data_IF_341266807141
#
_entry.id   IF_341266807141
#
_cell.length_a   1.000
_cell.length_b   1.000
_cell.length_c   1.000
_cell.angle_alpha   90.00
_cell.angle_beta   90.00
_cell.angle_gamma   90.00
#
_symmetry.space_group_name_H-M   'P 1'
#
loop_
_entity.id
_entity.type
_entity.pdbx_description
1 polymer ?
#
# COMPACT_ATOMS: atom_id res chain seq x y z
N UNK A 1 51.65 60.61 22.64
CA UNK A 1 50.96 59.24 23.39
C UNK A 1 49.64 58.99 23.66
N UNK A 2 48.76 58.45 22.66
CA UNK A 2 47.33 57.71 23.24
C UNK A 2 46.81 56.80 22.13
N UNK A 3 47.33 55.76 21.70
CA UNK A 3 46.95 54.90 20.50
C UNK A 3 45.45 54.37 20.94
N UNK A 4 44.87 55.25 20.31
CA UNK A 4 42.89 54.52 19.66
C UNK A 4 43.04 53.67 19.04
N UNK A 5 42.79 52.29 19.61
CA UNK A 5 42.68 50.61 19.12
C UNK A 5 41.06 50.90 18.77
N UNK A 6 40.33 51.00 18.11
CA UNK A 6 38.76 51.22 17.25
C UNK A 6 38.83 49.07 17.27
N UNK A 7 37.54 49.06 18.27
CA UNK A 7 37.34 47.75 17.90
C UNK A 7 36.41 47.09 17.07
N UNK A 8 37.37 45.82 16.30
CA UNK A 8 36.39 46.21 14.90
C UNK A 8 35.16 44.86 15.64
N UNK A 9 33.70 44.91 15.79
CA UNK A 9 32.68 44.15 16.05
C UNK A 9 31.93 43.71 14.86
N UNK A 10 32.96 42.45 14.85
CA UNK A 10 32.04 41.17 14.03
C UNK A 10 31.02 41.16 14.83
N UNK A 11 29.56 41.62 14.31
CA UNK A 11 28.29 40.78 14.40
C UNK A 11 28.13 39.94 13.60
N UNK A 12 28.36 38.48 14.32
CA UNK A 12 28.08 37.40 14.09
C UNK A 12 26.49 37.23 14.33
N UNK A 13 25.59 37.58 13.13
CA UNK A 13 24.18 37.46 12.85
C UNK A 13 24.11 35.52 12.92
N UNK A 14 24.17 35.16 13.77
CA UNK A 14 23.63 33.92 14.03
C UNK A 14 22.01 34.16 13.98
N UNK A 15 21.43 33.61 12.40
CA UNK A 15 20.15 33.34 12.51
C UNK A 15 19.94 32.35 12.99
N UNK A 16 19.73 32.12 14.40
CA UNK A 16 18.63 31.43 14.93
C UNK A 16 17.90 31.17 14.28
N UNK A 17 17.04 31.23 13.34
CA UNK A 17 15.95 30.69 12.84
C UNK A 17 15.46 29.28 14.03
N UNK A 18 14.67 29.89 15.05
CA UNK A 18 13.58 29.25 15.44
C UNK A 18 13.02 29.13 14.86
N UNK A 19 12.47 28.00 14.80
CA UNK A 19 11.70 27.35 14.09
C UNK A 19 10.68 27.42 14.86
N UNK A 20 9.55 28.69 14.77
CA UNK A 20 8.34 28.45 15.32
C UNK A 20 7.55 27.43 15.28
N UNK A 21 7.36 26.86 17.01
CA UNK A 21 6.16 26.10 17.40
C UNK A 21 4.86 26.66 16.86
N UNK A 22 4.55 26.49 15.49
CA UNK A 22 3.22 26.52 15.24
C UNK A 22 2.64 25.34 16.10
N UNK A 23 1.71 24.98 16.78
CA UNK A 23 0.82 24.21 17.29
C UNK A 23 0.98 22.78 16.12
N UNK A 24 1.56 22.12 16.42
CA UNK A 24 1.27 21.51 14.86
C UNK A 24 0.43 20.66 14.72
N UNK A 25 -0.96 20.62 13.82
CA UNK A 25 -2.02 20.48 14.11
C UNK A 25 -1.69 18.62 13.80
N UNK A 26 -2.38 18.12 14.09
CA UNK A 26 -2.34 16.41 14.90
C UNK A 26 -2.66 15.79 12.50
N UNK A 27 -1.42 14.67 12.88
CA UNK A 27 -1.42 13.78 11.41
C UNK A 27 -3.01 13.35 11.10
N UNK A 28 -3.79 13.25 12.19
CA UNK A 28 -5.16 12.74 12.10
C UNK A 28 -5.99 13.10 13.37
N UNK A 29 -6.90 13.76 12.84
CA UNK A 29 -8.09 14.01 13.71
C UNK A 29 -9.13 14.10 13.44
N UNK A 30 -9.89 12.47 13.31
CA UNK A 30 -11.37 12.05 13.04
C UNK A 30 -12.76 12.66 13.99
N UNK A 31 -11.89 13.25 15.05
CA UNK A 31 -12.57 13.34 16.31
C UNK A 31 -12.85 11.70 17.20
N UNK A 32 -12.62 10.91 16.54
CA UNK A 32 -12.63 9.36 17.87
C UNK A 32 -11.02 8.79 17.56
N UNK A 33 -10.59 8.60 16.96
CA UNK A 33 -9.04 8.77 16.56
C UNK A 33 -8.14 9.90 16.65
N UNK A 34 -7.08 10.62 17.27
CA UNK A 34 -6.06 11.69 17.06
C UNK A 34 -4.69 10.73 16.81
N UNK A 35 -4.14 11.03 15.59
CA UNK A 35 -2.63 10.80 15.49
C UNK A 35 -2.00 12.26 16.10
N UNK A 36 -1.12 11.89 16.94
CA UNK A 36 -0.23 13.69 16.96
C UNK A 36 0.74 13.68 15.41
N UNK A 37 0.96 14.52 15.37
CA UNK A 37 2.00 15.02 14.19
C UNK A 37 3.24 14.58 14.79
N UNK A 38 4.39 13.89 14.14
CA UNK A 38 5.41 13.25 14.20
C UNK A 38 6.40 14.89 14.37
N UNK A 39 7.37 14.85 15.92
CA UNK A 39 8.30 15.95 15.75
C UNK A 39 9.89 15.38 15.73
N UNK A 40 10.32 16.00 15.85
CA UNK A 40 12.34 15.43 15.74
C UNK A 40 12.60 15.76 17.07
N UNK A 41 12.20 16.09 18.31
CA UNK A 41 12.39 16.14 19.66
C UNK A 41 11.27 15.02 20.33
N UNK A 42 10.49 14.27 19.56
CA UNK A 42 9.62 12.61 20.15
C UNK A 42 10.47 12.09 21.01
N UNK A 43 10.04 11.28 22.46
CA UNK A 43 10.91 10.46 22.99
C UNK A 43 11.00 9.04 22.38
N UNK A 44 11.76 8.74 22.13
CA UNK A 44 12.24 7.40 21.69
C UNK A 44 12.14 6.58 23.16
N UNK A 45 11.25 5.08 22.70
CA UNK A 45 11.26 4.05 23.56
C UNK A 45 12.85 3.48 23.86
N UNK A 46 13.18 3.13 24.96
CA UNK A 46 13.88 2.56 25.33
C UNK A 46 14.30 0.94 24.61
N UNK A 47 12.49 0.49 24.68
CA UNK A 47 12.67 -0.77 23.87
C UNK A 47 11.45 -0.69 22.79
N UNK A 48 11.86 -1.53 21.95
CA UNK A 48 10.48 -2.25 21.02
C UNK A 48 9.43 -2.48 21.60
N UNK A 49 8.39 -2.12 21.02
CA UNK A 49 6.89 -2.50 21.62
C UNK A 49 5.98 -2.36 20.27
N UNK A 50 6.24 -3.63 20.38
CA UNK A 50 4.66 -4.36 19.47
C UNK A 50 3.24 -3.86 19.00
N UNK A 51 2.74 -3.76 20.62
CA UNK A 51 1.69 -2.92 20.75
C UNK A 51 1.35 -1.55 20.46
N UNK A 52 2.54 -0.87 20.88
CA UNK A 52 2.76 0.92 20.48
C UNK A 52 2.86 0.82 18.77
N UNK A 53 3.40 0.03 18.17
CA UNK A 53 3.25 -0.27 16.20
C UNK A 53 2.10 -0.37 16.08
N UNK A 54 1.44 -1.60 16.47
CA UNK A 54 0.19 -2.00 16.27
C UNK A 54 -0.93 -0.93 16.49
N UNK A 55 -0.73 -0.13 17.70
CA UNK A 55 -2.05 1.00 17.40
C UNK A 55 -1.63 1.52 17.03
N UNK A 56 -0.14 2.13 16.58
CA UNK A 56 -0.03 3.28 15.71
C UNK A 56 -0.62 3.10 13.98
N UNK A 57 -0.62 1.55 13.68
CA UNK A 57 -0.57 1.12 12.24
C UNK A 57 -2.14 1.23 12.20
N UNK A 58 -3.10 0.81 13.30
CA UNK A 58 -4.26 0.01 13.37
C UNK A 58 -5.06 1.75 13.19
N UNK A 59 -4.43 3.02 14.22
CA UNK A 59 -5.21 4.40 14.48
C UNK A 59 -5.11 4.79 13.05
N UNK A 60 -3.74 5.19 12.49
CA UNK A 60 -3.66 5.41 10.72
C UNK A 60 -4.25 4.84 10.09
N UNK A 61 -4.85 3.76 9.51
CA UNK A 61 -5.14 3.25 8.95
C UNK A 61 -7.12 3.31 8.97
N UNK A 62 -7.38 3.07 10.23
CA UNK A 62 -8.91 3.83 10.56
C UNK A 62 -9.25 4.97 10.28
N UNK A 63 -8.31 5.94 11.40
CA UNK A 63 -8.46 7.61 10.68
C UNK A 63 -8.82 7.77 9.18
N UNK A 64 -7.85 7.21 8.18
CA UNK A 64 -7.59 7.35 6.83
C UNK A 64 -9.11 7.10 6.34
N UNK A 65 -9.66 6.34 6.72
CA UNK A 65 -10.89 5.04 6.21
C UNK A 65 -12.11 5.82 6.78
N UNK A 66 -12.02 7.14 7.86
CA UNK A 66 -13.55 7.49 8.11
C UNK A 66 -13.43 8.92 7.86
N UNK A 67 -11.85 9.40 7.71
CA UNK A 67 -11.33 10.92 7.15
C UNK A 67 -12.12 11.08 5.49
N UNK A 68 -11.60 10.23 5.00
CA UNK A 68 -10.87 10.29 3.24
C UNK A 68 -12.06 9.30 2.55
N UNK A 69 -12.49 8.56 3.24
CA UNK A 69 -13.78 7.16 2.45
C UNK A 69 -13.19 6.57 1.06
N UNK A 70 -11.80 6.74 0.76
CA UNK A 70 -11.16 5.45 0.14
C UNK A 70 -9.84 4.59 0.08
N UNK A 71 -9.70 3.77 -0.62
CA UNK A 71 -8.49 2.77 0.31
C UNK A 71 -7.25 3.86 -0.89
N UNK A 72 -6.38 3.52 0.18
CA UNK A 72 -5.22 4.45 -0.20
C UNK A 72 -3.73 3.46 0.07
N UNK A 73 -3.17 3.42 -1.11
CA UNK A 73 -1.86 2.28 -1.35
C UNK A 73 -1.31 2.36 -0.44
N UNK A 74 -0.93 3.65 0.16
CA UNK A 74 -0.03 3.89 1.25
C UNK A 74 -0.40 4.12 2.90
N UNK A 75 -1.38 3.73 2.86
CA UNK A 75 -1.92 3.91 4.32
C UNK A 75 -2.98 2.57 4.43
N UNK A 76 -4.11 2.68 4.38
CA UNK A 76 -5.70 1.38 4.69
C UNK A 76 -4.94 0.51 3.82
N UNK A 77 -4.47 0.70 2.19
CA UNK A 77 -4.30 -0.20 1.55
C UNK A 77 -3.34 -1.24 1.79
N UNK A 78 -1.67 -0.26 2.31
CA UNK A 78 -0.97 -1.21 2.68
C UNK A 78 -1.23 -1.99 4.18
N UNK A 79 -1.80 -1.49 5.32
CA UNK A 79 -2.05 -2.12 6.34
C UNK A 79 -3.32 -3.16 5.65
N UNK A 80 -4.25 -3.46 4.84
CA UNK A 80 -4.98 -4.51 4.38
C UNK A 80 -3.91 -5.75 3.98
N UNK A 81 -3.09 -5.61 3.16
CA UNK A 81 -2.51 -5.97 2.38
C UNK A 81 -1.38 -6.56 3.74
N UNK A 82 -1.01 -6.00 4.57
CA UNK A 82 0.44 -6.60 5.37
C UNK A 82 0.04 -6.96 6.66
N UNK A 83 -0.73 -6.77 7.51
CA UNK A 83 -1.42 -7.01 8.39
C UNK A 83 -2.16 -7.64 9.22
N UNK A 84 -2.72 -8.69 8.40
CA UNK A 84 -3.12 -10.10 8.25
C UNK A 84 -2.26 -11.20 8.20
N UNK A 85 -1.35 -11.25 7.75
CA UNK A 85 -0.09 -12.07 7.83
C UNK A 85 0.58 -12.13 9.15
N UNK A 86 0.46 -10.92 9.68
CA UNK A 86 0.72 -10.61 11.32
C UNK A 86 0.55 -11.29 12.19
N UNK A 87 -1.13 -12.15 11.94
CA UNK A 87 -2.04 -12.21 13.15
C UNK A 87 -1.54 -13.22 13.90
N UNK A 88 -0.10 -14.57 13.65
CA UNK A 88 0.24 -14.99 14.75
C UNK A 88 1.41 -14.28 16.07
N UNK A 89 1.30 -13.04 15.86
CA UNK A 89 2.23 -12.10 16.58
C UNK A 89 1.20 -11.39 16.84
N UNK A 90 0.73 -10.49 16.44
CA UNK A 90 -0.10 -9.04 16.84
C UNK A 90 -1.77 -9.54 16.81
N UNK A 91 -2.13 -10.82 16.97
CA UNK A 91 -3.74 -11.39 17.18
C UNK A 91 -4.38 -11.10 15.69
N UNK A 92 -5.53 -11.39 15.94
CA UNK A 92 -6.74 -11.15 15.08
C UNK A 92 -6.78 -9.94 14.60
N UNK A 93 -6.86 -8.90 13.11
CA UNK A 93 -7.06 -7.72 12.80
C UNK A 93 -8.50 -7.31 12.84
N UNK A 94 -8.47 -6.02 13.58
CA UNK A 94 -10.05 -5.79 14.00
C UNK A 94 -11.10 -6.05 12.29
N UNK A 95 -11.69 -6.53 12.63
CA UNK A 95 -13.05 -6.05 11.19
C UNK A 95 -13.39 -5.44 10.05
N UNK A 96 -13.19 -4.19 11.12
CA UNK A 96 -13.66 -2.82 10.50
C UNK A 96 -13.16 -1.98 8.80
N UNK A 97 -12.04 -2.68 9.27
CA UNK A 97 -11.22 -2.37 8.03
C UNK A 97 -11.28 -2.86 6.41
N UNK A 98 -11.41 -3.87 6.73
CA UNK A 98 -12.05 -5.51 5.73
C UNK A 98 -13.66 -5.23 5.19
N UNK A 99 -14.85 -4.59 6.30
CA UNK A 99 -15.53 -4.49 6.10
C UNK A 99 -15.59 -2.77 5.20
N UNK A 100 -14.81 -2.11 5.74
CA UNK A 100 -14.85 -0.90 4.67
C UNK A 100 -14.61 -1.07 3.41
N UNK A 101 -13.15 -2.20 3.37
CA UNK A 101 -13.12 -2.46 1.93
C UNK A 101 -13.98 -3.16 1.05
N UNK A 102 -14.56 -3.95 1.58
CA UNK A 102 -15.96 -4.44 0.53
C UNK A 102 -17.04 -2.84 0.25
N UNK A 103 -17.20 -2.25 1.89
CA UNK A 103 -18.07 -1.00 1.13
C UNK A 103 -17.73 -0.41 -0.14
N UNK A 104 -16.24 -0.10 -0.13
CA UNK A 104 -15.55 0.63 -1.08
C UNK A 104 -15.68 -0.45 -2.41
N UNK A 105 -15.25 -1.82 -2.46
CA UNK A 105 -15.63 -2.53 -3.45
C UNK A 105 -16.45 -2.51 -4.41
N UNK A 106 -17.96 -2.08 -3.08
CA UNK A 106 -19.76 -2.24 -3.81
C UNK A 106 -19.90 -0.74 -4.44
N UNK A 107 -18.97 0.31 -4.06
CA UNK A 107 -18.98 1.69 -4.51
C UNK A 107 -18.36 1.77 -5.67
N UNK A 108 -17.28 1.05 -5.77
CA UNK A 108 -16.26 1.35 -7.56
C UNK A 108 -16.91 0.30 -8.16
N UNK A 109 -17.61 -0.89 -7.93
CA UNK A 109 -18.52 -1.71 -8.89
C UNK A 109 -20.02 -0.80 -9.58
N UNK A 110 -20.74 0.01 -8.72
CA UNK A 110 -21.44 1.16 -8.61
C UNK A 110 -21.50 2.54 -9.68
N UNK A 111 -19.79 2.30 -10.14
CA UNK A 111 -19.08 3.74 -10.27
C UNK A 111 -19.73 3.21 -12.07
N UNK A 112 -19.65 4.46 -13.05
CA UNK A 112 -19.54 4.23 -14.05
C UNK A 112 -18.75 3.91 -14.76
N UNK A 113 -18.56 2.81 -16.19
CA UNK A 113 -17.42 1.93 -16.66
C UNK A 113 -16.13 3.02 -17.12
N UNK A 114 -16.69 4.16 -17.47
CA UNK A 114 -16.02 5.09 -18.33
C UNK A 114 -14.91 5.73 -17.13
N UNK A 115 -15.14 5.69 -16.52
CA UNK A 115 -14.76 6.28 -15.03
C UNK A 115 -13.97 5.26 -13.98
N UNK A 116 -13.90 4.07 -14.36
CA UNK A 116 -13.32 3.21 -13.50
C UNK A 116 -11.86 3.26 -13.81
N UNK A 117 -11.11 2.96 -15.23
CA UNK A 117 -9.93 3.44 -15.91
C UNK A 117 -9.48 4.40 -15.21
N UNK A 118 -10.25 5.65 -14.46
CA UNK A 118 -9.31 7.13 -13.91
C UNK A 118 -9.03 7.39 -12.75
N UNK A 119 -8.02 8.17 -12.82
CA UNK A 119 -7.80 8.10 -11.33
C UNK A 119 -7.03 6.94 -10.70
N UNK A 120 -7.35 7.48 -9.14
CA UNK A 120 -6.73 6.01 -8.44
C UNK A 120 -7.58 4.98 -8.42
N UNK A 121 -8.77 4.72 -8.80
CA UNK A 121 -9.63 3.54 -9.05
C UNK A 121 -9.12 2.12 -9.35
N UNK A 122 -8.29 1.98 -10.64
CA UNK A 122 -7.76 0.83 -10.63
C UNK A 122 -7.07 0.25 -9.33
N UNK A 123 -6.34 1.10 -8.96
CA UNK A 123 -4.88 1.02 -7.98
C UNK A 123 -6.03 0.91 -6.77
N UNK A 124 -6.96 1.03 -6.67
CA UNK A 124 -8.30 1.08 -4.68
C UNK A 124 -8.90 -0.32 -5.62
N UNK A 125 -8.89 -1.22 -6.46
CA UNK A 125 -9.48 -2.24 -6.38
C UNK A 125 -8.22 -3.20 -6.64
N UNK A 126 -7.12 -3.02 -6.79
CA UNK A 126 -6.38 -3.49 -6.53
C UNK A 126 -6.03 -4.10 -5.41
N UNK A 127 -5.59 -3.08 -4.87
CA UNK A 127 -5.24 -3.09 -3.26
C UNK A 127 -6.59 -3.47 -2.15
N UNK A 128 -8.01 -3.44 -2.74
CA UNK A 128 -8.87 -3.88 -2.11
C UNK A 128 -8.83 -5.70 -2.23
N UNK A 129 -8.55 -6.18 -3.74
CA UNK A 129 -8.60 -7.70 -3.64
C UNK A 129 -7.11 -8.19 -3.34
N UNK A 130 -6.34 -7.57 -3.21
CA UNK A 130 -4.74 -7.54 -2.26
C UNK A 130 -5.30 -8.20 -0.68
N UNK A 131 -5.74 -6.93 -0.24
CA UNK A 131 -6.06 -6.75 1.09
C UNK A 131 -6.73 -8.14 1.30
N UNK A 132 -8.26 -8.41 0.78
CA UNK A 132 -9.53 -9.73 1.19
C UNK A 132 -8.44 -10.51 0.72
N UNK A 133 -7.39 -11.03 -0.04
CA UNK A 133 -6.72 -11.84 -0.53
C UNK A 133 -6.16 -12.56 1.26
N UNK A 134 -5.20 -11.41 1.24
CA UNK A 134 -4.23 -11.93 2.65
C UNK A 134 -5.29 -12.03 3.35
N UNK A 135 -6.37 -11.19 3.83
CA UNK A 135 -7.42 -11.75 4.50
C UNK A 135 -7.69 -13.39 5.08
N UNK A 136 -7.91 -13.76 3.66
CA UNK A 136 -8.25 -15.31 3.44
C UNK A 136 -7.30 -16.16 3.36
N UNK A 137 -6.10 -15.78 3.25
CA UNK A 137 -5.18 -16.55 3.64
C UNK A 137 -4.56 -16.69 4.98
N UNK A 138 -5.02 -15.26 5.90
CA UNK A 138 -3.54 -15.20 7.08
C UNK A 138 -4.54 -15.03 7.99
N UNK A 139 -5.93 -14.89 8.05
CA UNK A 139 -7.27 -15.29 8.85
C UNK A 139 -8.09 -16.03 8.96
N UNK A 140 -9.01 -16.09 7.96
CA UNK A 140 -10.50 -16.93 7.45
C UNK A 140 -9.59 -18.42 6.79
N UNK A 141 -8.35 -18.47 6.69
CA UNK A 141 -7.61 -19.69 5.78
C UNK A 141 -8.62 -20.18 4.91
N UNK A 142 -9.75 -19.59 4.20
CA UNK A 142 -10.25 -20.08 2.83
C UNK A 142 -10.62 -18.70 2.03
N UNK A 143 -11.01 -18.98 0.75
CA UNK A 143 -11.29 -18.53 -0.09
C UNK A 143 -12.67 -17.85 0.12
N UNK A 144 -12.66 -16.78 0.75
CA UNK A 144 -14.44 -16.33 0.79
C UNK A 144 -15.60 -15.90 -0.69
N UNK A 145 -16.45 -15.82 -0.79
CA UNK A 145 -16.93 -14.88 -1.92
C UNK A 145 -16.79 -13.67 -2.61
N UNK A 146 -16.07 -13.17 -1.33
CA UNK A 146 -16.31 -11.53 -1.68
C UNK A 146 -14.75 -11.14 -2.68
N UNK A 147 -13.55 -12.33 -1.65
CA UNK A 147 -12.00 -11.97 -2.33
C UNK A 147 -12.05 -12.44 -4.07
N UNK A 148 -13.09 -13.63 -3.86
CA UNK A 148 -13.24 -14.11 -5.40
C UNK A 148 -13.82 -13.29 -6.11
N UNK A 149 -15.13 -12.30 -6.01
CA UNK A 149 -15.85 -11.29 -6.93
C UNK A 149 -14.60 -10.06 -6.66
N UNK A 150 -13.92 -9.75 -5.72
CA UNK A 150 -12.69 -8.46 -5.76
C UNK A 150 -11.74 -8.56 -6.85
N UNK A 151 -10.60 -9.98 -6.89
CA UNK A 151 -10.21 -10.59 -7.75
C UNK A 151 -10.80 -10.22 -9.11
N UNK A 152 -12.00 -10.82 -9.42
CA UNK A 152 -13.03 -11.11 -10.81
C UNK A 152 -13.17 -9.51 -11.19
N UNK A 153 -13.28 -9.09 -9.98
CA UNK A 153 -13.28 -6.98 -10.56
C UNK A 153 -12.24 -6.54 -10.74
N UNK A 154 -10.73 -6.91 -9.91
CA UNK A 154 -9.69 -6.31 -10.30
C UNK A 154 -9.22 -6.57 -12.22
N UNK A 155 -9.29 -7.90 -12.46
CA UNK A 155 -9.19 -8.42 -13.42
C UNK A 155 -10.10 -8.15 -14.56
N UNK A 156 -11.14 -7.70 -14.27
CA UNK A 156 -12.26 -6.86 -15.47
C UNK A 156 -11.64 -5.33 -15.79
N UNK A 157 -10.77 -4.92 -15.08
CA UNK A 157 -10.27 -3.66 -15.29
C UNK A 157 -8.64 -3.77 -15.77
N UNK A 158 -8.37 -4.89 -16.30
CA UNK A 158 -7.42 -4.56 -17.16
C UNK A 158 -6.66 -4.32 -17.87
N UNK A 159 -5.58 -3.38 -18.78
CA UNK A 159 -5.42 -3.32 -19.68
C UNK A 159 -4.82 -4.27 -20.58
N UNK A 160 -4.98 -4.16 -22.19
CA UNK A 160 -4.39 -5.18 -23.02
C UNK A 160 -2.87 -5.41 -23.05
N UNK A 161 -1.98 -4.35 -22.23
CA UNK A 161 -0.78 -4.43 -21.49
C UNK A 161 -0.42 -5.48 -20.98
N UNK A 162 -1.32 -5.90 -19.84
CA UNK A 162 -0.87 -6.70 -18.89
C UNK A 162 -1.10 -6.12 -17.49
N UNK A 163 -1.28 -4.76 -17.63
CA UNK A 163 -1.17 -4.10 -16.27
C UNK A 163 -2.54 -3.33 -16.38
N UNK A 164 -2.47 -1.92 -15.57
CA UNK A 164 -3.46 -1.99 -14.52
C UNK A 164 -3.31 0.03 -15.04
N UNK A 165 -4.33 1.00 -15.49
CA UNK A 165 -3.90 2.42 -15.07
C UNK A 165 -3.76 2.66 -14.30
N UNK A 166 -2.41 3.68 -14.35
CA UNK A 166 -1.87 4.37 -13.06
C UNK A 166 -1.34 5.85 -13.62
N UNK A 167 -1.25 6.73 -12.31
CA UNK A 167 -0.93 7.87 -12.32
C UNK A 167 0.55 8.30 -12.05
N UNK A 168 1.30 7.17 -12.29
CA UNK A 168 2.74 7.38 -12.13
C UNK A 168 3.39 8.64 -11.32
N UNK A 169 2.93 8.49 -9.54
CA UNK A 169 3.11 9.80 -9.52
C UNK A 169 3.04 9.69 -7.65
N UNK A 170 3.62 8.61 -7.10
CA UNK A 170 3.29 8.54 -5.82
C UNK A 170 4.38 7.50 -4.86
N UNK A 171 5.82 7.55 -5.48
CA UNK A 171 6.75 6.63 -4.97
C UNK A 171 6.89 6.77 -3.40
N UNK A 172 7.02 5.67 -2.64
CA UNK A 172 7.22 4.21 -3.18
C UNK A 172 5.81 3.71 -4.17
N UNK A 173 5.00 3.67 -3.00
CA UNK A 173 3.71 2.96 -3.56
C UNK A 173 2.76 3.39 -4.18
N UNK A 174 2.52 3.06 -5.85
CA UNK A 174 1.55 3.20 -6.49
C UNK A 174 2.75 4.15 -7.36
N UNK A 175 4.32 4.08 -7.68
CA UNK A 175 5.05 5.03 -8.18
C UNK A 175 4.55 4.39 -9.69
N UNK A 176 3.93 3.75 -9.98
CA UNK A 176 4.15 3.22 -11.69
C UNK A 176 3.19 2.06 -11.33
N UNK A 177 2.55 1.89 -12.96
CA UNK A 177 2.45 0.54 -13.82
C UNK A 177 2.48 -0.98 -13.33
N UNK A 178 4.30 -0.86 -13.10
CA UNK A 178 4.47 -2.17 -12.94
C UNK A 178 4.65 -2.55 -11.33
N UNK A 179 4.58 -1.25 -10.81
CA UNK A 179 4.07 -1.89 -9.15
C UNK A 179 2.58 -2.24 -8.95
N UNK A 180 1.66 -1.38 -9.84
CA UNK A 180 0.08 -1.90 -9.48
C UNK A 180 0.25 -3.39 -10.02
N UNK A 181 0.50 -3.78 -10.92
CA UNK A 181 0.68 -5.01 -11.95
C UNK A 181 1.29 -6.39 -10.82
N UNK A 182 2.35 -6.08 -9.76
CA UNK A 182 2.89 -6.89 -9.27
C UNK A 182 2.17 -6.92 -7.53
N UNK A 183 1.22 -6.18 -6.96
CA UNK A 183 0.32 -6.04 -6.04
C UNK A 183 -0.94 -7.02 -7.00
N UNK A 184 -1.23 -6.76 -8.01
CA UNK A 184 -2.41 -7.85 -8.72
C UNK A 184 -1.95 -9.17 -8.43
N UNK A 185 -0.12 -8.92 -9.27
CA UNK A 185 -0.13 -11.10 -8.93
C UNK A 185 0.34 -11.57 -7.52
N UNK A 186 0.56 -10.72 -6.55
CA UNK A 186 0.25 -10.80 -5.00
C UNK A 186 -1.07 -11.22 -4.33
N UNK A 187 -2.00 -10.31 -4.98
CA UNK A 187 -3.42 -10.98 -4.86
C UNK A 187 -3.82 -12.20 -5.23
N UNK A 188 -3.11 -11.99 -6.66
CA UNK A 188 -4.42 -13.39 -7.04
C UNK A 188 -2.89 -14.68 -6.98
N UNK A 189 -1.52 -14.62 -6.21
CA UNK A 189 -1.01 -15.82 -5.76
C UNK A 189 -1.48 -15.57 -4.07
N UNK A 190 -1.85 -15.06 -3.81
CA UNK A 190 -1.99 -15.43 -2.02
C UNK A 190 -3.56 -15.96 -1.80
N UNK A 191 -4.29 -15.65 -2.99
CA UNK A 191 -6.18 -16.21 -2.03
C UNK A 191 -5.99 -17.59 -2.19
N UNK A 192 -6.17 -18.15 -1.26
CA UNK A 192 -6.47 -19.60 -1.10
C UNK A 192 -7.38 -20.38 -2.32
N UNK A 193 -6.62 -21.07 -2.95
CA UNK A 193 -7.22 -21.95 -3.99
C UNK A 193 -7.83 -21.19 -5.42
N UNK A 194 -7.34 -20.01 -5.17
CA UNK A 194 -8.57 -19.04 -6.49
C UNK A 194 -7.66 -18.91 -8.39
N UNK A 195 -5.92 -19.09 -7.91
CA UNK A 195 -5.38 -19.74 -9.48
C UNK A 195 -6.02 -20.73 -10.03
N UNK A 196 -6.10 -22.00 -8.85
CA UNK A 196 -6.65 -23.24 -9.13
C UNK A 196 -8.05 -23.27 -9.86
N UNK A 197 -8.99 -22.80 -9.05
CA UNK A 197 -10.23 -22.28 -9.72
C UNK A 197 -10.95 -21.13 -10.43
N UNK A 198 -10.19 -20.25 -10.47
CA UNK A 198 -10.52 -19.08 -11.64
C UNK A 198 -10.31 -20.25 -13.24
N UNK A 199 -11.70 -19.92 -13.81
CA UNK A 199 -11.49 -20.88 -14.89
C UNK A 199 -12.78 -20.24 -16.01
N UNK A 200 -12.85 -18.91 -15.69
CA UNK A 200 -13.26 -17.97 -16.60
C UNK A 200 -11.77 -17.64 -17.65
N UNK A 201 -12.27 -17.35 -18.98
CA UNK A 201 -11.30 -17.53 -20.17
C UNK A 201 -10.73 -16.29 -19.50
N UNK A 202 -11.65 -15.16 -19.41
CA UNK A 202 -10.96 -13.97 -19.73
C UNK A 202 -9.78 -13.70 -18.29
N UNK A 203 -10.61 -14.30 -17.15
CA UNK A 203 -9.50 -14.44 -16.16
C UNK A 203 -8.34 -15.40 -16.32
N UNK A 204 -8.01 -16.50 -16.92
CA UNK A 204 -7.27 -17.17 -17.53
C UNK A 204 -6.21 -16.39 -18.67
N UNK A 205 -6.80 -15.53 -19.31
CA UNK A 205 -6.06 -14.74 -20.40
C UNK A 205 -5.58 -13.90 -19.74
N UNK A 206 -5.94 -13.13 -18.50
CA UNK A 206 -5.72 -12.10 -17.83
C UNK A 206 -4.31 -12.39 -16.90
N UNK A 207 -4.29 -13.51 -16.49
CA UNK A 207 -3.44 -13.73 -15.62
C UNK A 207 -2.17 -14.54 -16.13
N UNK A 208 -2.02 -14.53 -17.57
CA UNK A 208 -1.52 -14.86 -18.73
C UNK A 208 -0.69 -13.63 -19.16
N UNK A 209 -1.49 -12.56 -19.22
CA UNK A 209 -1.21 -11.16 -19.68
C UNK A 209 -0.20 -10.78 -18.43
N UNK A 210 -0.77 -10.56 -17.39
CA UNK A 210 0.18 -10.87 -16.15
C UNK A 210 1.58 -10.65 -15.82
N UNK A 211 1.69 -12.09 -16.11
CA UNK A 211 2.92 -12.83 -16.02
C UNK A 211 4.08 -12.22 -17.31
N UNK A 212 3.31 -12.15 -18.97
CA UNK A 212 4.32 -11.35 -19.76
C UNK A 212 4.45 -10.44 -19.50
N UNK A 213 3.72 -9.50 -18.83
CA UNK A 213 3.92 -7.75 -18.44
C UNK A 213 5.11 -7.83 -17.53
N UNK A 214 4.66 -8.71 -16.20
CA UNK A 214 6.04 -8.59 -15.58
C UNK A 214 7.27 -9.41 -15.46
N UNK A 215 7.32 -9.70 -16.48
CA UNK A 215 8.24 -10.88 -17.09
C UNK A 215 9.37 -10.39 -18.41
N UNK A 216 8.74 -9.61 -19.35
CA UNK A 216 9.10 -9.03 -20.90
C UNK A 216 9.05 -7.24 -20.20
N UNK A 217 8.83 -7.01 -19.58
CA UNK A 217 9.03 -5.31 -19.10
C UNK A 217 10.05 -5.28 -17.91
N UNK A 218 11.35 -4.11 -18.26
CA UNK A 218 12.35 -3.93 -17.22
C UNK A 218 11.69 -3.80 -16.10
N UNK A 219 12.09 -3.93 -15.57
CA UNK A 219 11.54 -3.01 -13.79
C UNK A 219 12.18 -2.09 -13.60
N UNK A 220 11.37 -0.90 -13.41
CA UNK A 220 11.77 0.37 -13.17
C UNK A 220 13.06 1.10 -12.90
N UNK A 221 13.41 0.55 -11.61
CA UNK A 221 13.91 0.49 -10.53
C UNK A 221 14.19 -0.72 -9.69
N UNK A 222 15.18 -0.65 -8.49
CA UNK A 222 15.78 -2.07 -7.43
C UNK A 222 14.38 -2.03 -6.82
N UNK A 223 13.90 -1.10 -6.31
CA UNK A 223 12.25 -1.28 -5.85
C UNK A 223 11.41 -2.24 -6.62
N UNK A 224 11.74 -1.69 -8.04
CA UNK A 224 10.83 -2.60 -8.73
C UNK A 224 10.88 -4.45 -8.99
N UNK A 225 12.48 -4.22 -9.32
CA UNK A 225 13.13 -5.61 -8.69
C UNK A 225 13.03 -6.50 -7.76
N UNK A 226 12.80 -5.79 -6.70
CA UNK A 226 12.44 -6.28 -5.00
C UNK A 226 10.76 -6.80 -5.18
N UNK A 227 9.78 -5.71 -5.59
CA UNK A 227 8.31 -6.64 -5.83
C UNK A 227 8.47 -7.08 -6.62
N UNK A 228 9.04 -7.73 -7.81
CA UNK A 228 9.23 -9.06 -8.72
C UNK A 228 9.39 -10.19 -8.76
N UNK A 229 10.41 -9.76 -7.35
CA UNK A 229 10.97 -11.20 -6.50
C UNK A 229 9.32 -11.60 -5.04
N UNK A 230 9.28 -10.65 -4.66
CA UNK A 230 8.22 -10.56 -3.87
C UNK A 230 7.03 -11.30 -4.25
N UNK A 231 6.30 -10.52 -5.63
CA UNK A 231 5.47 -11.26 -6.43
C UNK A 231 5.52 -12.83 -6.82
N UNK A 232 6.70 -12.96 -7.25
CA UNK A 232 7.16 -14.28 -7.72
C UNK A 232 7.07 -15.76 -6.17
N UNK A 233 7.56 -15.02 -4.86
CA UNK A 233 7.13 -16.06 -4.02
C UNK A 233 5.60 -16.50 -3.58
N UNK A 234 4.82 -15.38 -4.32
CA UNK A 234 3.38 -15.56 -3.93
C UNK A 234 2.84 -16.14 -5.55
N UNK A 235 2.97 -15.87 -6.67
CA UNK A 235 2.17 -16.47 -7.72
C UNK A 235 3.31 -17.20 -8.26
N UNK A 236 2.93 -18.33 -8.28
CA UNK A 236 3.53 -19.70 -8.95
C UNK A 236 3.89 -19.72 -10.92
N UNK A 237 4.95 -19.94 -10.68
CA UNK A 237 5.86 -19.63 -12.33
C UNK A 237 5.78 -18.42 -12.84
N UNK A 238 5.63 -17.44 -11.80
CA UNK A 238 6.06 -15.64 -12.47
C UNK A 238 7.62 -15.88 -12.89
N UNK A 239 8.53 -16.41 -11.91
CA UNK A 239 9.89 -16.68 -12.49
C UNK A 239 10.09 -18.26 -11.09
N UNK A 240 11.26 -18.27 -12.09
CA UNK A 240 12.30 -19.78 -11.97
C UNK A 240 12.86 -19.26 -10.71
N UNK A 241 13.85 -20.58 -10.14
CA UNK A 241 14.59 -20.11 -9.26
C UNK A 241 15.83 -19.47 -9.97
N UNK A 242 16.71 -19.74 -10.85
CA UNK A 242 17.56 -18.90 -11.54
C UNK A 242 17.18 -17.02 -11.59
N UNK A 243 15.50 -16.87 -11.70
CA UNK A 243 15.39 -15.37 -12.12
C UNK A 243 15.14 -15.25 -10.87
N UNK A 244 14.43 -15.64 -9.75
CA UNK A 244 14.60 -15.25 -8.25
C UNK A 244 15.94 -14.86 -7.78
N UNK A 245 17.16 -15.76 -7.91
CA UNK A 245 18.64 -15.64 -7.92
C UNK A 245 19.46 -14.34 -8.38
N UNK A 246 18.56 -14.08 -9.89
CA UNK A 246 19.68 -12.77 -10.81
C UNK A 246 18.74 -11.59 -9.92
N UNK A 247 17.96 -11.84 -8.91
CA UNK A 247 17.33 -10.29 -8.72
C UNK A 247 17.93 -9.76 -7.20
#
# INVERSE_FOLDING_TARGET
MKTQILPLCLLACASLATAQDESQKPQYDDGSIVVPAARADESILPAFSSAAAEHHLRDGALAWSESKSCISCHTNGAYLTMRPALTPWLGRPENRLREFALAELAKLKNTDPDMLQKGTRPAQAIYIAAGLAEWDRHVTKTLSPETREALEFMFSLQQDTGSWASLDCWPPYESDAYHLATVAAMAAGTAPDWLESARSERVAAGLEKLKRYLTSTEPPHDYGRTLLLWASCRFPGLLDEAGKASI
#
